data_IF_872283395773
#
_entry.id   IF_872283395773
#
_cell.length_a   1.000
_cell.length_b   1.000
_cell.length_c   1.000
_cell.angle_alpha   90.00
_cell.angle_beta   90.00
_cell.angle_gamma   90.00
#
_symmetry.space_group_name_H-M   'P 1'
#
loop_
_entity.id
_entity.type
_entity.pdbx_description
1 polymer ?
#
# COMPACT_ATOMS: atom_id res chain seq x y z
N UNK A 1 -30.85 -27.64 -24.70
CA UNK A 1 -30.62 -29.46 -24.81
C UNK A 1 -29.20 -28.96 -25.82
N UNK A 2 -28.50 -29.82 -25.41
CA UNK A 2 -27.50 -29.22 -26.46
C UNK A 2 -27.11 -30.21 -27.70
N UNK A 3 -27.28 -29.82 -28.67
CA UNK A 3 -27.24 -30.52 -29.82
C UNK A 3 -25.50 -31.39 -30.00
N UNK A 4 -24.59 -30.95 -29.26
CA UNK A 4 -23.64 -31.99 -28.95
C UNK A 4 -23.57 -33.08 -28.04
N UNK A 5 -24.18 -32.72 -27.34
CA UNK A 5 -24.64 -33.78 -25.96
C UNK A 5 -25.83 -34.94 -26.22
N UNK A 6 -26.15 -34.56 -27.23
CA UNK A 6 -27.20 -35.69 -28.04
C UNK A 6 -26.23 -36.54 -28.65
N UNK A 7 -24.96 -36.00 -29.80
CA UNK A 7 -24.05 -36.25 -30.37
C UNK A 7 -22.98 -37.42 -30.12
N UNK A 8 -23.38 -37.23 -28.88
CA UNK A 8 -21.74 -37.70 -27.51
C UNK A 8 -23.18 -38.66 -27.32
N UNK A 9 -24.13 -38.99 -26.89
CA UNK A 9 -24.87 -39.86 -26.49
C UNK A 9 -25.46 -41.13 -27.38
N UNK A 10 -25.51 -40.56 -28.28
CA UNK A 10 -26.03 -41.51 -29.63
C UNK A 10 -24.81 -42.39 -30.10
N UNK A 11 -25.06 -43.62 -29.67
CA UNK A 11 -24.14 -44.64 -29.49
C UNK A 11 -23.34 -45.35 -31.41
N UNK A 12 -24.50 -44.31 -32.50
CA UNK A 12 -23.87 -44.97 -33.87
C UNK A 12 -22.89 -43.75 -34.10
N UNK A 13 -21.61 -45.30 -34.88
CA UNK A 13 -20.28 -44.81 -35.08
C UNK A 13 -20.42 -44.10 -36.60
N UNK A 14 -20.64 -43.08 -36.45
CA UNK A 14 -20.63 -42.24 -38.09
C UNK A 14 -19.00 -41.94 -38.29
N UNK A 15 -19.00 -41.84 -39.72
CA UNK A 15 -17.32 -41.46 -40.28
C UNK A 15 -17.50 -40.53 -40.19
N UNK A 16 -17.96 -39.46 -39.52
CA UNK A 16 -17.98 -38.12 -39.55
C UNK A 16 -17.86 -37.89 -37.78
N UNK A 17 -17.84 -38.65 -37.19
CA UNK A 17 -18.04 -38.50 -35.47
C UNK A 17 -16.64 -37.55 -35.00
N UNK A 18 -15.73 -38.49 -35.50
CA UNK A 18 -14.75 -38.02 -34.90
C UNK A 18 -14.10 -36.23 -35.16
N UNK A 19 -14.10 -36.36 -36.78
CA UNK A 19 -14.28 -34.49 -37.37
C UNK A 19 -15.32 -34.13 -36.35
N UNK A 20 -16.13 -34.33 -36.01
CA UNK A 20 -17.32 -33.21 -35.43
C UNK A 20 -16.32 -32.95 -34.35
N UNK A 21 -16.00 -34.19 -33.29
CA UNK A 21 -15.82 -34.02 -32.10
C UNK A 21 -14.30 -33.32 -32.33
N UNK A 22 -13.68 -33.37 -32.75
CA UNK A 22 -11.96 -32.23 -33.44
C UNK A 22 -12.41 -30.95 -33.48
N UNK A 23 -13.40 -30.84 -34.30
CA UNK A 23 -13.61 -29.58 -34.73
C UNK A 23 -14.11 -28.32 -33.50
N UNK A 24 -15.15 -29.45 -32.89
CA UNK A 24 -15.89 -28.65 -31.76
C UNK A 24 -15.01 -27.93 -30.61
N UNK A 25 -14.21 -29.57 -30.10
CA UNK A 25 -12.92 -29.02 -29.73
C UNK A 25 -11.96 -27.82 -29.86
N UNK A 26 -11.67 -27.77 -31.33
CA UNK A 26 -10.91 -26.91 -31.31
C UNK A 26 -11.22 -25.49 -31.72
N UNK A 27 -12.79 -25.78 -32.13
CA UNK A 27 -13.19 -24.37 -31.78
C UNK A 27 -13.50 -23.83 -29.99
N UNK A 28 -13.85 -24.38 -28.95
CA UNK A 28 -13.51 -24.37 -28.21
C UNK A 28 -11.98 -23.75 -26.93
N UNK A 29 -11.28 -24.37 -27.82
CA UNK A 29 -9.77 -24.05 -27.77
C UNK A 29 -9.71 -22.72 -28.18
N UNK A 30 -10.03 -22.32 -29.51
CA UNK A 30 -9.81 -21.44 -30.00
C UNK A 30 -10.38 -19.79 -29.28
N UNK A 31 -12.13 -20.18 -28.99
CA UNK A 31 -12.19 -19.22 -28.09
C UNK A 31 -12.16 -19.21 -26.45
N UNK A 32 -11.28 -19.96 -25.70
CA UNK A 32 -10.48 -19.93 -24.48
C UNK A 32 -9.18 -19.32 -24.99
N UNK A 33 -8.54 -19.39 -25.90
CA UNK A 33 -7.11 -18.77 -26.09
C UNK A 33 -7.54 -17.48 -26.37
N UNK A 34 -8.45 -16.58 -27.31
CA UNK A 34 -9.28 -15.24 -27.63
C UNK A 34 -9.74 -14.71 -26.15
N UNK A 35 -10.47 -15.18 -25.82
CA UNK A 35 -10.52 -14.63 -23.89
C UNK A 35 -9.48 -14.58 -23.75
N UNK A 36 -8.45 -15.14 -23.25
CA UNK A 36 -7.49 -15.43 -22.49
C UNK A 36 -6.78 -13.73 -23.46
N UNK A 37 -6.33 -13.96 -24.43
CA UNK A 37 -5.44 -13.24 -25.11
C UNK A 37 -5.89 -11.42 -25.01
N UNK A 38 -7.68 -11.59 -24.97
CA UNK A 38 -8.04 -10.08 -25.35
C UNK A 38 -7.56 -9.41 -23.39
N UNK A 39 -7.66 -10.72 -22.11
CA UNK A 39 -7.57 -9.82 -21.26
C UNK A 39 -6.28 -9.79 -20.65
N UNK A 40 -5.18 -10.69 -21.22
CA UNK A 40 -3.58 -10.18 -20.98
C UNK A 40 -3.07 -8.29 -20.90
N UNK A 41 -3.66 -7.58 -22.18
CA UNK A 41 -3.13 -6.48 -22.18
C UNK A 41 -3.72 -5.60 -20.24
N UNK A 42 -4.89 -5.66 -20.22
CA UNK A 42 -5.54 -5.23 -19.13
C UNK A 42 -4.90 -5.87 -17.69
N UNK A 43 -4.59 -7.19 -17.70
CA UNK A 43 -3.67 -7.49 -16.28
C UNK A 43 -2.53 -7.29 -16.28
N UNK A 44 -1.82 -7.34 -17.51
CA UNK A 44 -0.55 -6.61 -17.38
C UNK A 44 -0.53 -5.02 -16.73
N UNK A 45 -1.06 -4.28 -17.74
CA UNK A 45 -1.36 -3.05 -17.07
C UNK A 45 -2.18 -2.71 -15.21
N UNK A 46 -2.62 -3.39 -15.07
CA UNK A 46 -2.62 -3.55 -13.43
C UNK A 46 -1.30 -3.83 -13.04
N UNK A 47 -0.78 -5.11 -13.39
CA UNK A 47 0.14 -5.26 -12.43
C UNK A 47 1.65 -4.11 -12.50
N UNK A 48 1.88 -3.50 -13.83
CA UNK A 48 2.93 -2.34 -13.97
C UNK A 48 2.26 -1.39 -13.21
N UNK A 49 0.96 -0.82 -12.87
CA UNK A 49 0.51 0.09 -12.02
C UNK A 49 0.50 -0.52 -10.22
N UNK A 50 0.27 -1.43 -10.19
CA UNK A 50 0.91 -1.72 -8.77
C UNK A 50 2.31 -1.70 -8.39
N UNK A 51 2.98 -2.19 -8.96
CA UNK A 51 4.45 -2.12 -9.52
C UNK A 51 4.98 -0.79 -9.18
N UNK A 52 4.60 -0.06 -9.32
CA UNK A 52 4.61 1.26 -9.95
C UNK A 52 4.15 2.19 -8.11
N UNK A 53 2.98 1.68 -7.90
CA UNK A 53 2.29 2.55 -6.71
C UNK A 53 3.36 1.55 -5.45
N UNK A 54 3.94 0.66 -5.42
CA UNK A 54 4.96 0.01 -4.08
C UNK A 54 6.22 0.58 -4.69
N UNK A 55 7.13 1.16 -5.48
CA UNK A 55 8.06 1.80 -5.93
C UNK A 55 7.95 3.34 -5.38
N UNK A 56 6.66 3.74 -5.26
CA UNK A 56 6.59 5.46 -4.73
C UNK A 56 6.20 5.29 -3.53
N UNK A 57 5.84 3.57 -2.71
CA UNK A 57 5.81 3.95 -1.94
C UNK A 57 6.76 3.80 -1.01
N UNK A 58 8.01 3.17 -0.84
CA UNK A 58 9.07 2.80 -0.79
C UNK A 58 9.90 3.76 -0.66
N UNK A 59 9.78 4.78 -2.15
CA UNK A 59 10.64 6.14 -1.71
C UNK A 59 9.94 7.04 -1.12
N UNK A 60 8.73 6.96 -0.67
CA UNK A 60 8.16 7.77 0.21
C UNK A 60 9.01 7.40 1.68
N UNK A 61 8.73 6.47 2.08
CA UNK A 61 9.57 6.01 3.19
C UNK A 61 10.55 5.86 3.58
N UNK A 62 11.78 6.29 2.66
CA UNK A 62 12.86 6.47 2.50
C UNK A 62 13.07 7.79 2.73
N UNK A 63 12.28 8.63 1.84
CA UNK A 63 12.69 10.03 2.34
C UNK A 63 12.15 10.66 3.57
N UNK A 64 10.92 9.95 4.09
CA UNK A 64 10.32 10.21 5.27
C UNK A 64 11.56 9.64 6.43
N UNK A 65 11.92 8.84 6.41
CA UNK A 65 12.97 8.04 7.57
C UNK A 65 14.28 9.15 7.74
N UNK A 66 14.81 9.49 6.41
CA UNK A 66 15.74 11.06 6.38
C UNK A 66 15.15 12.33 7.05
N UNK A 67 14.32 12.84 6.94
CA UNK A 67 13.36 13.82 6.84
C UNK A 67 12.17 14.24 7.99
N UNK A 68 11.59 13.19 8.54
CA UNK A 68 9.98 13.39 9.27
C UNK A 68 10.53 14.36 10.70
N UNK A 69 11.55 14.96 11.08
CA UNK A 69 11.56 16.10 12.02
C UNK A 69 11.93 17.26 11.76
N UNK A 70 12.09 17.28 10.39
CA UNK A 70 12.26 18.48 9.57
C UNK A 70 11.30 18.86 8.61
N UNK A 71 10.42 18.01 8.20
CA UNK A 71 9.84 18.02 7.16
C UNK A 71 8.33 17.01 7.72
N UNK A 72 7.40 17.95 7.71
CA UNK A 72 5.92 17.36 7.87
C UNK A 72 4.74 18.02 7.38
N UNK A 73 5.17 18.18 6.18
CA UNK A 73 4.36 18.96 5.22
C UNK A 73 4.15 18.26 4.02
N UNK A 74 2.91 17.39 3.61
CA UNK A 74 2.64 16.54 2.52
C UNK A 74 3.69 16.79 0.85
N UNK A 75 2.75 18.29 1.17
CA UNK A 75 3.54 18.94 -0.07
C UNK A 75 5.33 19.16 -0.35
N UNK A 76 5.68 18.71 0.50
CA UNK A 76 7.54 18.90 0.88
C UNK A 76 7.98 17.05 -0.55
N UNK A 77 7.44 16.31 0.55
CA UNK A 77 7.71 14.73 0.31
C UNK A 77 7.11 14.60 -1.25
N UNK A 78 6.37 15.40 -1.86
CA UNK A 78 5.29 15.12 -3.37
C UNK A 78 5.96 15.88 -3.92
N UNK A 79 6.79 17.22 -3.76
CA UNK A 79 7.42 17.92 -4.75
C UNK A 79 8.81 17.22 -4.97
N UNK A 80 9.47 16.70 -3.67
CA UNK A 80 10.50 15.84 -4.30
C UNK A 80 10.41 14.36 -4.87
N UNK A 81 9.06 14.41 -5.05
CA UNK A 81 9.00 12.48 -5.81
C UNK A 81 8.51 13.76 -7.37
N UNK A 82 8.17 14.51 -7.67
CA UNK A 82 7.78 14.68 -8.68
C UNK A 82 6.51 14.35 -8.68
N UNK A 83 5.85 14.44 -7.63
CA UNK A 83 4.04 14.27 -7.48
C UNK A 83 2.86 15.19 -7.11
N UNK A 84 2.04 15.43 -7.07
CA UNK A 84 0.86 16.06 -6.69
C UNK A 84 0.49 15.41 -5.38
N UNK A 85 0.63 16.66 -4.14
CA UNK A 85 0.07 15.83 -2.99
C UNK A 85 -1.17 15.02 -2.99
N UNK A 86 -2.14 15.04 -3.65
CA UNK A 86 -3.37 14.77 -3.63
C UNK A 86 -3.39 12.81 -4.12
N UNK A 87 -2.16 12.96 -5.18
CA UNK A 87 -2.12 11.39 -5.75
C UNK A 87 -0.83 10.82 -5.25
N UNK A 88 -0.07 11.71 -4.04
CA UNK A 88 0.91 10.94 -3.19
C UNK A 88 0.12 10.40 -2.24
N UNK A 89 -0.34 10.89 -1.60
CA UNK A 89 -1.73 10.43 -0.51
C UNK A 89 -2.54 9.26 -0.66
N UNK A 90 -3.26 9.42 -1.76
CA UNK A 90 -4.30 8.38 -2.53
C UNK A 90 -2.95 7.28 -2.38
N UNK A 91 -2.25 7.36 -3.21
CA UNK A 91 -0.79 6.11 -3.71
C UNK A 91 -0.41 5.86 -2.21
N UNK A 92 -0.32 6.47 -1.36
CA UNK A 92 0.61 5.56 0.03
C UNK A 92 -0.81 5.37 0.87
N UNK A 93 -2.10 5.73 1.00
CA UNK A 93 -3.30 5.16 1.42
C UNK A 93 -3.61 3.83 0.51
N UNK A 94 -3.76 3.69 -0.69
CA UNK A 94 -4.09 2.53 -1.15
C UNK A 94 -2.97 1.65 -0.97
N UNK A 95 -1.75 1.71 -0.76
CA UNK A 95 -0.58 0.68 -0.84
C UNK A 95 -0.50 0.09 0.81
N UNK A 96 -0.85 0.97 2.04
CA UNK A 96 -0.26 0.97 3.29
C UNK A 96 -1.76 1.14 4.16
N UNK A 97 -2.54 1.35 3.51
CA UNK A 97 -4.00 1.82 4.77
C UNK A 97 -3.91 3.19 5.05
N UNK A 98 -2.48 3.93 4.87
CA UNK A 98 -2.77 4.92 5.96
C UNK A 98 -2.34 6.17 5.31
N UNK A 99 -2.43 7.44 5.67
CA UNK A 99 -2.14 8.48 4.86
C UNK A 99 -1.03 8.44 5.06
N UNK A 100 -0.50 10.21 4.30
CA UNK A 100 1.36 10.44 4.30
C UNK A 100 1.37 10.92 5.41
N UNK A 101 0.45 11.97 5.88
CA UNK A 101 0.45 12.52 7.37
C UNK A 101 0.50 11.62 8.80
N UNK A 102 -0.39 10.30 8.62
CA UNK A 102 -0.23 8.86 9.69
C UNK A 102 1.22 8.47 9.81
N UNK A 103 2.08 8.56 8.49
CA UNK A 103 3.31 7.92 8.29
C UNK A 103 4.46 8.78 9.08
N UNK A 104 4.17 10.31 8.99
CA UNK A 104 5.17 11.10 9.70
C UNK A 104 4.85 11.24 10.96
N UNK A 105 3.46 11.17 11.36
CA UNK A 105 3.13 11.02 12.80
C UNK A 105 3.34 9.66 13.48
N UNK A 106 3.53 8.59 12.82
CA UNK A 106 3.93 7.16 13.47
C UNK A 106 5.81 7.10 13.69
N UNK A 107 6.35 8.16 12.51
CA UNK A 107 7.59 8.42 12.97
C UNK A 107 8.11 8.83 14.15
N UNK A 108 7.58 9.80 14.36
CA UNK A 108 7.90 10.68 15.07
C UNK A 108 7.55 10.72 16.58
N UNK A 109 6.41 9.86 16.62
CA UNK A 109 5.85 9.02 18.13
C UNK A 109 6.79 8.23 18.30
N UNK A 110 7.11 7.34 17.30
CA UNK A 110 8.27 6.02 17.61
C UNK A 110 9.24 6.44 18.15
N UNK A 111 9.89 7.75 17.42
CA UNK A 111 11.24 8.17 17.97
C UNK A 111 10.95 8.93 19.05
N UNK A 112 9.94 9.35 19.70
CA UNK A 112 9.72 10.16 20.88
C UNK A 112 9.33 9.40 22.06
N UNK A 113 8.98 8.13 21.60
CA UNK A 113 8.53 6.49 22.65
C UNK A 113 10.16 6.42 22.93
N UNK A 114 10.96 6.05 21.79
CA UNK A 114 12.34 5.95 22.27
C UNK A 114 13.12 6.72 22.98
N UNK A 115 13.32 7.94 22.60
CA UNK A 115 14.00 9.18 23.30
C UNK A 115 13.52 9.39 25.19
N UNK A 116 12.08 9.26 25.09
CA UNK A 116 11.50 9.05 26.08
C UNK A 116 12.24 7.70 27.31
N UNK A 117 11.98 6.96 26.76
CA UNK A 117 12.58 5.43 27.40
C UNK A 117 13.87 5.36 27.51
N UNK A 118 15.00 5.38 26.32
CA UNK A 118 16.30 5.68 26.50
C UNK A 118 16.98 6.35 26.81
N UNK A 119 16.89 7.58 26.75
CA UNK A 119 18.12 8.63 26.93
C UNK A 119 17.58 9.68 28.15
N UNK A 120 18.43 10.14 28.62
CA UNK A 120 18.67 10.72 29.67
C UNK A 120 18.04 12.24 29.41
N UNK A 121 17.51 12.66 28.13
CA UNK A 121 16.95 14.17 27.65
C UNK A 121 15.40 14.79 28.19
N UNK A 122 15.62 15.28 29.31
CA UNK A 122 14.25 16.19 29.67
C UNK A 122 12.96 16.11 28.29
N UNK A 123 11.96 16.03 28.56
CA UNK A 123 10.84 16.18 28.04
C UNK A 123 10.93 17.57 27.18
N UNK A 124 11.46 18.56 27.44
CA UNK A 124 11.70 19.71 26.81
C UNK A 124 12.85 19.34 25.85
N UNK A 125 13.75 18.74 26.30
CA UNK A 125 15.02 18.38 25.06
C UNK A 125 14.40 16.88 24.15
N UNK A 126 13.67 16.19 24.45
CA UNK A 126 12.83 15.54 23.61
C UNK A 126 11.95 16.57 22.23
N UNK A 127 11.53 17.21 22.80
CA UNK A 127 10.56 18.37 22.41
C UNK A 127 11.29 18.86 20.98
N UNK A 128 12.50 19.45 21.29
CA UNK A 128 13.50 20.09 20.94
C UNK A 128 13.77 19.43 19.92
N UNK A 129 14.59 18.40 20.52
CA UNK A 129 14.94 17.02 19.01
C UNK A 129 14.14 16.81 18.19
N UNK A 130 12.75 16.67 18.30
CA UNK A 130 11.92 15.78 17.37
C UNK A 130 11.51 17.27 16.59
N UNK A 131 12.04 18.93 16.86
CA UNK A 131 12.37 20.00 16.03
C UNK A 131 10.41 20.51 16.21
N UNK A 132 9.97 20.39 17.48
CA UNK A 132 8.83 20.98 18.04
C UNK A 132 9.25 22.55 18.69
N UNK A 133 8.49 23.60 18.26
CA UNK A 133 8.82 24.59 19.20
C UNK A 133 8.58 24.89 20.78
N UNK A 134 7.96 24.29 21.46
CA UNK A 134 8.35 24.14 22.44
C UNK A 134 7.25 22.46 23.09
N UNK A 135 7.74 22.10 24.59
CA UNK A 135 7.33 21.23 25.05
C UNK A 135 5.73 21.06 25.22
N UNK A 136 5.03 21.86 25.61
CA UNK A 136 3.19 22.67 25.37
C UNK A 136 2.85 21.66 23.84
N UNK A 137 3.98 22.06 22.70
CA UNK A 137 3.07 21.49 21.44
C UNK A 137 3.67 20.05 21.28
N UNK A 138 4.80 19.59 21.75
CA UNK A 138 5.16 18.01 21.99
C UNK A 138 3.61 17.31 22.76
N UNK A 139 3.77 17.92 23.69
CA UNK A 139 2.97 17.05 24.99
C UNK A 139 1.87 16.98 24.44
N UNK A 140 0.98 18.29 23.87
CA UNK A 140 0.01 17.72 22.94
C UNK A 140 -0.54 17.07 21.86
N UNK A 141 0.55 16.88 20.87
CA UNK A 141 0.75 16.13 20.09
C UNK A 141 0.92 14.51 20.72
N UNK A 142 2.31 14.30 21.52
CA UNK A 142 2.03 12.73 21.88
C UNK A 142 0.82 12.73 22.52
N UNK A 143 0.48 13.18 23.41
CA UNK A 143 -0.92 13.09 24.31
C UNK A 143 -1.92 12.57 23.18
N UNK A 144 -2.23 13.22 22.36
CA UNK A 144 -3.21 12.90 21.01
C UNK A 144 -3.10 11.89 20.32
N UNK A 145 -1.67 11.52 20.21
CA UNK A 145 -1.76 10.19 19.41
C UNK A 145 -1.05 9.01 20.16
N UNK A 146 -1.13 9.09 21.67
CA UNK A 146 -0.76 7.76 22.19
C UNK A 146 -1.86 7.81 23.54
N UNK A 147 -2.86 8.46 23.99
CA UNK A 147 -3.28 8.96 25.19
C UNK A 147 -3.05 9.35 25.74
N UNK A 148 -1.56 9.48 26.35
CA UNK A 148 -0.72 9.89 27.28
C UNK A 148 0.19 10.77 27.32
N UNK A 149 0.09 11.70 28.66
CA UNK A 149 1.62 13.10 28.30
C UNK A 149 3.01 11.82 28.36
N UNK A 150 3.78 12.78 27.96
CA UNK A 150 5.24 12.61 27.80
C UNK A 150 5.87 11.48 28.77
N UNK A 151 5.37 12.73 30.04
CA UNK A 151 6.00 12.43 31.11
C UNK A 151 5.35 11.02 31.79
N UNK A 152 4.15 11.15 31.90
CA UNK A 152 3.40 9.53 31.87
C UNK A 152 3.63 8.11 31.48
N UNK A 153 4.22 8.54 29.70
CA UNK A 153 4.97 7.45 28.78
C UNK A 153 5.98 7.32 29.74
N UNK A 154 7.05 8.47 30.11
CA UNK A 154 8.55 8.11 30.78
C UNK A 154 8.15 6.67 31.82
N UNK A 155 7.39 6.92 32.69
CA UNK A 155 7.26 6.69 34.23
C UNK A 155 6.47 5.31 34.05
N UNK A 156 5.66 4.92 32.70
CA UNK A 156 4.86 3.78 32.69
C UNK A 156 5.85 2.92 32.59
N UNK A 157 5.41 1.77 32.96
CA UNK A 157 6.58 0.25 32.67
C UNK A 157 5.57 -0.45 31.59
N UNK A 158 4.89 0.99 30.51
CA UNK A 158 4.53 -0.13 29.06
C UNK A 158 6.20 0.34 28.33
N UNK A 159 6.41 -0.80 27.52
CA UNK A 159 7.06 -0.62 26.19
C UNK A 159 6.86 -1.04 25.19
#
# INVERSE_FOLDING_TARGET
MDMISDYIRNREDTPFRSGIIRSALSTFGYVIADTIASHIPSIEYELRTIKREKEHFNRFIQLLSENYTTEREVSWYADRMNLTPRYLTTTIRKVSGHTVSDWICRFIIKDAKYLLKHSEMTVQQVAYELNFPNQSFFGKFFKKHTGMSPGAYRNSNEE
#
